data_IF_322405294656
#
_entry.id   IF_322405294656
#
_cell.length_a   1.000
_cell.length_b   1.000
_cell.length_c   1.000
_cell.angle_alpha   90.00
_cell.angle_beta   90.00
_cell.angle_gamma   90.00
#
_symmetry.space_group_name_H-M   'P 1'
#
loop_
_entity.id
_entity.type
_entity.pdbx_description
1 polymer ?
#
# COMPACT_ATOMS: atom_id res chain seq x y z
N UNK A 1 18.40 20.60 17.72
CA UNK A 1 18.54 19.61 17.85
C UNK A 1 18.21 18.85 16.40
N UNK A 2 18.38 18.12 16.30
CA UNK A 2 17.33 17.05 14.77
C UNK A 2 15.71 17.34 15.12
N UNK A 3 14.78 17.51 14.54
CA UNK A 3 13.77 17.24 14.82
C UNK A 3 13.41 15.73 14.68
N UNK A 4 12.41 15.07 15.86
CA UNK A 4 11.87 14.25 15.92
C UNK A 4 10.47 13.57 15.09
N UNK A 5 10.48 12.72 14.23
CA UNK A 5 8.74 12.01 13.88
C UNK A 5 8.90 10.88 14.39
N UNK A 6 7.57 10.18 14.66
CA UNK A 6 6.86 8.90 15.28
C UNK A 6 6.43 8.30 13.99
N UNK A 7 6.81 7.34 13.61
CA UNK A 7 6.24 6.36 12.87
C UNK A 7 5.11 5.05 13.29
N UNK A 8 3.99 5.36 13.18
CA UNK A 8 3.44 4.24 13.65
C UNK A 8 2.31 3.76 12.65
N UNK A 9 2.88 2.49 12.70
CA UNK A 9 2.26 0.76 10.98
C UNK A 9 2.24 -0.33 12.10
N UNK A 10 1.19 -0.71 11.66
CA UNK A 10 0.49 -2.23 11.75
C UNK A 10 1.03 -3.41 10.87
N UNK A 11 2.08 -2.74 10.00
CA UNK A 11 2.80 -3.28 9.08
C UNK A 11 4.19 -3.55 9.45
N UNK A 12 4.73 -4.45 9.34
CA UNK A 12 6.19 -4.32 9.54
C UNK A 12 6.96 -4.15 8.35
N UNK A 13 7.84 -3.55 8.33
CA UNK A 13 8.79 -3.00 6.87
C UNK A 13 9.62 -4.79 6.56
N UNK A 14 9.94 -4.91 7.41
CA UNK A 14 10.65 -6.06 6.63
C UNK A 14 10.38 -7.41 7.32
N UNK A 15 10.22 -8.43 6.92
CA UNK A 15 11.04 -8.86 5.26
C UNK A 15 10.21 -8.68 4.55
N UNK A 16 10.92 -8.68 3.12
CA UNK A 16 10.25 -8.86 2.12
C UNK A 16 9.80 -7.42 1.01
N UNK A 17 8.82 -7.56 0.09
CA UNK A 17 8.55 -6.88 -1.01
C UNK A 17 7.32 -6.43 -1.21
N UNK A 18 6.56 -5.85 -0.24
CA UNK A 18 5.36 -6.06 -0.33
C UNK A 18 4.53 -4.52 -0.57
N UNK A 19 3.72 -4.23 -1.40
CA UNK A 19 3.66 -2.63 -1.70
C UNK A 19 3.48 -1.44 -0.68
N UNK A 20 3.00 -2.11 0.22
CA UNK A 20 2.47 -0.99 1.27
C UNK A 20 3.91 -1.23 2.75
N UNK A 21 4.83 -1.79 2.69
CA UNK A 21 5.99 -1.97 3.48
C UNK A 21 7.04 -1.14 2.59
N UNK A 22 7.33 -0.99 0.90
CA UNK A 22 7.83 -0.22 0.39
C UNK A 22 7.79 1.15 0.31
N UNK A 23 6.31 1.09 0.52
CA UNK A 23 5.71 2.79 0.85
C UNK A 23 6.32 3.52 1.81
N UNK A 24 6.28 2.56 3.23
CA UNK A 24 6.61 3.38 4.45
C UNK A 24 8.00 3.43 4.23
N UNK A 25 9.10 2.57 3.75
CA UNK A 25 10.48 2.82 3.87
C UNK A 25 10.64 3.63 3.01
N UNK A 26 10.20 3.69 1.70
CA UNK A 26 10.34 4.85 0.88
C UNK A 26 10.24 5.97 1.41
N UNK A 27 9.13 6.48 2.43
CA UNK A 27 8.75 8.04 2.85
C UNK A 27 9.51 7.92 4.32
N UNK A 28 10.40 6.74 5.42
CA UNK A 28 10.96 6.86 6.12
C UNK A 28 12.58 7.33 5.58
N UNK A 29 13.12 6.65 4.65
CA UNK A 29 14.08 7.12 4.16
C UNK A 29 14.28 8.22 3.35
N UNK A 30 13.39 9.21 2.49
CA UNK A 30 12.90 10.53 2.44
C UNK A 30 13.16 11.36 3.35
N UNK A 31 12.15 10.90 5.03
CA UNK A 31 12.74 11.75 5.93
C UNK A 31 13.38 11.57 6.67
N UNK A 32 14.44 10.91 7.27
CA UNK A 32 15.73 10.57 7.06
C UNK A 32 16.73 11.43 6.55
N UNK A 33 16.73 11.43 5.29
CA UNK A 33 17.63 12.01 4.26
C UNK A 33 17.75 13.50 4.45
N UNK A 34 15.97 13.77 4.69
CA UNK A 34 16.30 15.46 5.10
C UNK A 34 16.63 15.71 6.46
N UNK A 35 16.94 14.95 7.38
CA UNK A 35 17.72 14.99 8.46
C UNK A 35 16.54 14.89 9.83
N UNK A 36 15.55 14.36 9.85
CA UNK A 36 14.98 13.95 10.85
C UNK A 36 15.05 12.61 11.53
N UNK A 37 14.74 12.17 12.41
CA UNK A 37 15.28 11.07 14.09
C UNK A 37 13.53 10.46 13.49
N UNK A 38 13.87 9.44 13.25
CA UNK A 38 12.55 8.56 13.12
C UNK A 38 12.79 7.45 14.52
N UNK A 39 11.82 7.64 15.29
CA UNK A 39 11.10 6.40 16.11
C UNK A 39 10.01 5.94 15.35
N UNK A 40 10.27 4.53 15.69
CA UNK A 40 9.02 3.40 14.82
C UNK A 40 8.50 2.66 16.18
N UNK A 41 6.82 2.64 16.22
CA UNK A 41 6.00 1.75 16.98
C UNK A 41 5.32 0.72 15.94
N UNK A 42 5.57 -0.25 15.89
CA UNK A 42 5.08 -1.26 15.55
C UNK A 42 3.55 -1.79 16.33
N UNK A 43 2.27 -1.45 15.46
CA UNK A 43 0.90 -1.91 15.90
C UNK A 43 0.35 -3.20 15.89
N UNK A 44 1.09 -4.60 14.88
CA UNK A 44 0.75 -5.38 14.44
C UNK A 44 0.58 -6.37 15.25
N UNK A 45 0.49 -7.40 15.07
CA UNK A 45 0.16 -8.66 15.48
C UNK A 45 1.45 -9.79 15.38
N UNK A 46 2.06 -9.99 14.59
CA UNK A 46 3.56 -10.50 14.63
C UNK A 46 4.49 -10.09 16.04
N UNK A 47 5.30 -11.61 16.62
CA UNK A 47 5.65 -11.26 17.64
C UNK A 47 6.63 -10.43 17.68
N UNK A 48 7.57 -10.70 16.52
CA UNK A 48 8.99 -10.54 16.49
C UNK A 48 9.23 -8.98 15.49
N UNK A 49 9.67 -8.38 15.81
CA UNK A 49 10.44 -7.49 14.75
C UNK A 49 12.03 -7.36 14.30
N UNK A 50 12.00 -7.84 13.15
CA UNK A 50 13.85 -8.25 12.60
C UNK A 50 14.62 -6.78 13.00
N UNK A 51 15.95 -7.39 13.11
CA UNK A 51 17.33 -6.53 13.39
C UNK A 51 17.41 -5.46 12.13
N UNK A 52 16.75 -5.89 11.15
CA UNK A 52 16.68 -5.06 9.62
C UNK A 52 16.14 -3.81 10.51
N UNK A 53 15.11 -4.09 10.97
CA UNK A 53 14.11 -2.63 11.47
C UNK A 53 14.86 -1.38 12.45
N UNK A 54 15.78 -2.01 13.27
CA UNK A 54 16.60 -1.92 14.08
C UNK A 54 17.75 -0.86 13.80
N UNK A 55 18.56 -1.95 12.57
CA UNK A 55 19.68 -1.38 11.95
C UNK A 55 18.99 -0.68 10.51
N UNK A 56 17.87 0.13 10.26
CA UNK A 56 17.15 0.94 9.17
C UNK A 56 16.68 2.30 10.21
N UNK A 57 16.12 1.93 11.22
CA UNK A 57 15.76 3.36 11.91
C UNK A 57 16.88 3.83 12.41
N UNK A 58 16.95 5.30 12.46
CA UNK A 58 18.07 6.09 13.31
C UNK A 58 17.96 6.75 14.47
N UNK A 59 16.20 5.93 14.83
CA UNK A 59 15.65 6.76 16.01
C UNK A 59 15.65 5.07 16.45
N UNK A 60 14.53 5.24 17.44
CA UNK A 60 14.00 4.08 18.63
C UNK A 60 13.27 2.99 17.72
N UNK A 61 13.42 1.94 18.02
CA UNK A 61 12.72 0.94 17.15
C UNK A 61 11.64 0.13 18.63
N UNK A 62 10.43 0.77 18.81
CA UNK A 62 9.79 0.25 19.48
C UNK A 62 8.47 -1.01 19.00
N UNK A 63 8.15 -2.01 19.64
CA UNK A 63 7.66 -2.67 19.37
C UNK A 63 7.31 -4.01 20.57
N UNK A 64 6.39 -4.60 20.56
CA UNK A 64 5.52 -5.12 21.62
C UNK A 64 6.04 -7.30 21.38
N UNK A 65 6.67 -7.27 22.50
CA UNK A 65 7.21 -9.00 22.65
C UNK A 65 5.97 -9.24 23.52
N UNK A 66 5.50 -10.16 23.02
CA UNK A 66 3.85 -10.81 23.27
C UNK A 66 4.26 -11.73 24.30
N UNK A 67 5.28 -12.32 24.92
CA UNK A 67 5.34 -13.00 25.86
C UNK A 67 5.91 -13.00 26.90
N UNK A 68 6.28 -11.78 27.46
CA UNK A 68 6.38 -11.12 28.90
C UNK A 68 5.13 -10.36 29.45
N UNK A 69 4.36 -9.89 28.93
CA UNK A 69 3.17 -8.94 29.28
C UNK A 69 1.86 -9.72 29.30
N UNK A 70 1.40 -10.79 28.58
CA UNK A 70 0.45 -11.83 28.83
C UNK A 70 0.49 -11.88 29.98
N UNK A 71 1.46 -12.33 30.60
CA UNK A 71 1.20 -12.70 32.16
C UNK A 71 0.84 -10.84 32.95
N UNK A 72 1.46 -10.20 32.46
CA UNK A 72 1.36 -8.98 33.36
C UNK A 72 -0.04 -8.29 33.72
N UNK A 73 -0.41 -7.87 32.23
CA UNK A 73 -1.73 -7.32 31.99
C UNK A 73 -2.74 -8.04 32.02
N UNK A 74 -2.65 -9.60 31.60
CA UNK A 74 -3.63 -10.18 31.85
C UNK A 74 -3.97 -10.24 33.55
N UNK A 75 -2.88 -9.83 34.18
CA UNK A 75 -3.46 -9.93 35.88
C UNK A 75 -4.26 -8.16 36.32
N UNK A 76 -4.04 -7.25 35.38
CA UNK A 76 -5.02 -5.85 36.10
C UNK A 76 -6.11 -5.87 35.97
N UNK A 77 -6.49 -5.65 37.14
CA UNK A 77 -8.39 -6.04 36.85
C UNK A 77 -8.56 -4.63 36.11
N UNK A 78 -7.56 -3.40 35.80
CA UNK A 78 -7.96 -2.68 35.08
C UNK A 78 -8.16 -2.60 33.49
N UNK A 79 -6.75 -3.36 33.18
CA UNK A 79 -7.15 -4.13 31.71
C UNK A 79 -8.30 -4.85 31.10
N UNK A 80 -8.71 -5.51 32.11
CA UNK A 80 -9.86 -6.74 31.82
C UNK A 80 -11.16 -6.27 31.95
N UNK A 81 -11.18 -4.93 32.86
CA UNK A 81 -12.52 -4.03 33.06
C UNK A 81 -12.73 -3.63 31.24
N UNK A 82 -11.53 -3.29 30.94
CA UNK A 82 -11.94 -2.20 29.24
C UNK A 82 -12.04 -3.13 28.32
N UNK A 83 -10.85 -4.34 28.61
CA UNK A 83 -11.49 -5.35 27.50
C UNK A 83 -12.93 -5.99 27.19
N UNK A 84 -13.87 -6.02 28.78
CA UNK A 84 -15.12 -6.35 28.62
C UNK A 84 -15.82 -5.25 28.41
N UNK A 85 -15.37 -4.25 28.69
CA UNK A 85 -16.30 -2.48 28.11
C UNK A 85 -16.05 -2.87 26.62
N UNK A 86 -15.02 -2.90 26.04
CA UNK A 86 -14.89 -2.55 24.32
C UNK A 86 -15.76 -3.87 23.71
N UNK A 87 -15.35 -5.13 24.41
CA UNK A 87 -16.48 -6.12 23.68
C UNK A 87 -17.69 -6.17 23.74
N UNK A 88 -18.40 -5.53 24.93
CA UNK A 88 -19.60 -5.01 25.03
C UNK A 88 -19.72 -3.68 23.60
N UNK A 89 -19.03 -2.99 23.46
CA UNK A 89 -19.08 -1.83 22.91
C UNK A 89 -19.18 -2.35 21.40
N UNK A 90 -18.56 -3.15 21.01
CA UNK A 90 -18.11 -3.22 19.46
C UNK A 90 -19.50 -4.46 19.31
N UNK A 91 -20.03 -5.70 20.59
CA UNK A 91 -21.33 -5.65 19.67
C UNK A 91 -22.42 -4.77 19.84
N UNK A 92 -22.72 -3.53 20.41
CA UNK A 92 -23.44 -2.71 20.25
C UNK A 92 -23.49 -1.74 19.15
N UNK A 93 -22.52 -1.50 18.69
CA UNK A 93 -21.93 -0.86 17.41
C UNK A 93 -22.63 -2.11 16.34
N UNK A 94 -22.26 -3.19 16.28
CA UNK A 94 -22.31 -4.16 15.37
C UNK A 94 -24.04 -4.34 15.20
N UNK A 95 -24.61 -4.20 16.09
CA UNK A 95 -26.16 -4.94 16.28
C UNK A 95 -26.46 -3.26 16.06
N UNK A 96 -26.10 -2.16 15.92
CA UNK A 96 -26.71 -0.63 15.41
C UNK A 96 -26.65 0.10 13.93
N UNK A 97 -25.25 -1.06 13.37
CA UNK A 97 -24.78 -0.80 12.09
C UNK A 97 -25.66 -2.13 11.22
N UNK A 98 -26.17 -3.44 11.97
CA UNK A 98 -26.77 -4.41 11.20
C UNK A 98 -28.40 -2.91 11.63
N UNK A 99 -29.39 -2.74 12.16
CA UNK A 99 -30.12 -1.93 11.84
C UNK A 99 -29.86 -0.89 10.96
N UNK A 100 -28.66 0.23 10.82
CA UNK A 100 -28.45 0.89 10.20
C UNK A 100 -28.61 0.61 8.53
N UNK A 101 -27.17 -0.26 8.14
CA UNK A 101 -26.86 -0.21 6.86
C UNK A 101 -26.70 -1.87 6.34
N UNK A 102 -27.64 -2.34 7.06
CA UNK A 102 -28.34 -3.84 7.12
C UNK A 102 -26.91 -4.82 7.14
N UNK A 103 -27.04 -6.28 7.45
CA UNK A 103 -26.68 -7.40 7.30
C UNK A 103 -25.34 -7.61 6.88
N UNK A 104 -25.02 -7.26 5.86
CA UNK A 104 -23.20 -7.14 4.82
C UNK A 104 -22.92 -6.08 5.25
N UNK A 105 -23.11 -4.90 5.46
CA UNK A 105 -22.53 -3.63 6.24
C UNK A 105 -22.09 -4.25 7.92
N UNK A 106 -22.90 -4.40 8.80
CA UNK A 106 -22.85 -4.98 10.39
C UNK A 106 -21.97 -6.55 9.66
N UNK A 107 -21.80 -7.48 8.75
CA UNK A 107 -20.54 -8.26 8.91
C UNK A 107 -19.51 -8.14 8.77
N UNK A 108 -19.23 -7.09 7.60
CA UNK A 108 -17.72 -7.12 7.15
C UNK A 108 -17.25 -5.38 7.19
N UNK A 109 -17.80 -4.55 7.63
CA UNK A 109 -17.32 -3.80 8.02
C UNK A 109 -17.02 -3.89 9.25
N UNK A 110 -15.38 -3.45 9.75
CA UNK A 110 -15.06 -2.97 11.43
C UNK A 110 -15.90 -2.02 11.82
N UNK A 111 -15.54 -1.93 13.05
CA UNK A 111 -16.09 -0.55 14.12
C UNK A 111 -14.01 -0.43 14.59
N UNK A 112 -14.00 1.29 14.34
CA UNK A 112 -12.77 1.65 15.17
C UNK A 112 -12.54 1.00 16.52
N UNK A 113 -13.40 0.53 16.99
CA UNK A 113 -13.15 0.15 18.56
C UNK A 113 -12.48 -1.45 18.45
N UNK A 114 -12.70 -2.42 17.73
CA UNK A 114 -11.69 -3.14 16.97
C UNK A 114 -10.52 -3.45 16.96
N UNK A 115 -9.96 -1.86 16.68
CA UNK A 115 -8.71 -1.97 16.12
C UNK A 115 -7.73 -1.16 17.37
N UNK A 116 -8.64 -1.23 18.45
CA UNK A 116 -8.18 -0.62 19.64
C UNK A 116 -7.17 -1.63 20.30
N UNK A 117 -5.75 -1.16 21.12
CA UNK A 117 -5.32 -1.93 21.52
C UNK A 117 -4.29 -1.10 23.06
N UNK A 118 -5.44 -1.71 23.76
CA UNK A 118 -4.91 -0.51 25.01
C UNK A 118 -4.06 -0.89 25.80
N UNK A 119 -3.01 -2.10 26.04
CA UNK A 119 -1.70 -2.21 26.23
C UNK A 119 -1.21 -2.24 25.23
N UNK A 120 -0.92 -1.83 23.85
CA UNK A 120 0.02 -1.07 23.28
C UNK A 120 0.26 0.17 22.87
N UNK A 121 -1.61 1.23 23.42
CA UNK A 121 -1.44 2.20 24.17
C UNK A 121 -0.92 2.78 25.02
N UNK A 122 -0.83 1.98 25.88
CA UNK A 122 -0.29 2.23 27.62
C UNK A 122 1.42 2.19 27.42
N UNK A 123 1.60 1.10 26.18
CA UNK A 123 2.94 0.44 25.73
C UNK A 123 3.65 1.78 25.47
N UNK A 124 3.19 2.57 24.03
CA UNK A 124 3.42 3.84 23.80
C UNK A 124 3.81 4.93 24.39
N UNK A 125 2.52 5.40 25.24
CA UNK A 125 3.22 6.42 26.17
C UNK A 125 3.66 5.90 27.46
N UNK A 126 4.19 4.85 28.16
CA UNK A 126 4.87 4.74 29.04
C UNK A 126 6.54 4.56 28.36
N UNK A 127 6.51 4.96 26.93
CA UNK A 127 8.07 4.35 26.95
C UNK A 127 8.35 5.60 26.26
N UNK A 128 7.31 6.49 25.50
CA UNK A 128 8.02 7.78 24.59
C UNK A 128 7.62 8.84 25.64
N UNK A 129 8.48 10.26 24.98
CA UNK A 129 7.95 11.36 25.74
C UNK A 129 7.46 12.37 24.50
N UNK A 130 6.09 11.86 24.74
CA UNK A 130 5.11 12.67 23.45
C UNK A 130 5.71 13.86 22.76
N UNK A 131 5.50 14.87 23.98
CA UNK A 131 6.13 16.38 23.62
C UNK A 131 7.59 16.49 23.27
N UNK A 132 8.49 15.28 22.62
CA UNK A 132 9.54 15.60 21.65
C UNK A 132 9.55 15.30 20.31
N UNK A 133 8.26 14.91 20.03
CA UNK A 133 7.78 14.68 18.45
C UNK A 133 7.47 16.10 17.87
N UNK A 134 8.04 16.44 16.80
CA UNK A 134 7.55 17.48 15.95
C UNK A 134 6.38 16.84 15.11
N UNK A 135 6.17 15.94 14.85
CA UNK A 135 5.15 15.13 13.62
C UNK A 135 4.85 13.38 14.09
N UNK A 136 3.54 13.00 14.34
CA UNK A 136 3.23 11.56 14.17
C UNK A 136 2.52 11.51 13.03
N UNK A 137 2.83 10.15 12.45
CA UNK A 137 2.76 9.35 11.25
C UNK A 137 1.97 8.34 11.47
N UNK A 138 0.87 8.27 10.98
CA UNK A 138 0.22 7.03 11.35
C UNK A 138 0.01 6.80 9.89
N UNK A 139 0.10 4.97 9.59
CA UNK A 139 0.12 4.37 8.72
C UNK A 139 -1.55 3.55 8.46
N UNK A 140 -2.44 3.89 8.29
CA UNK A 140 -3.88 3.53 8.17
C UNK A 140 -5.10 4.07 9.11
N UNK A 141 -6.16 4.59 8.26
CA UNK A 141 -6.89 5.40 8.95
C UNK A 141 -7.47 4.44 10.70
N UNK A 142 -7.64 4.00 10.43
CA UNK A 142 -7.79 2.76 11.61
C UNK A 142 -7.46 3.29 13.35
N UNK A 143 -5.92 3.58 13.15
CA UNK A 143 -5.31 3.53 13.99
C UNK A 143 -5.30 4.75 14.38
N UNK A 144 -5.95 6.07 14.11
CA UNK A 144 -5.66 6.99 14.62
C UNK A 144 -6.24 7.94 15.73
N UNK A 145 -6.45 6.60 16.78
CA UNK A 145 -7.04 6.72 18.01
C UNK A 145 -5.60 7.49 18.74
N UNK A 146 -4.27 6.61 17.93
CA UNK A 146 -3.39 7.27 19.20
C UNK A 146 -2.84 8.56 19.20
N UNK A 147 -3.21 8.85 18.10
CA UNK A 147 -3.17 10.92 18.02
C UNK A 147 -3.89 11.24 19.97
N UNK A 148 -4.60 10.57 20.18
CA UNK A 148 -5.06 11.12 21.29
C UNK A 148 -3.52 11.05 22.58
N UNK A 149 -3.10 10.75 22.44
CA UNK A 149 -1.56 10.47 23.66
C UNK A 149 -0.40 11.79 23.26
N UNK A 150 -0.97 12.67 22.36
CA UNK A 150 0.03 13.58 21.61
C UNK A 150 -0.72 15.32 21.92
N UNK A 151 -0.19 16.35 21.84
CA UNK A 151 -0.71 17.70 22.09
C UNK A 151 -0.63 18.26 21.25
N UNK A 152 -1.65 19.43 21.23
CA UNK A 152 -2.25 20.04 20.05
C UNK A 152 -1.01 20.43 18.98
N UNK A 153 0.65 21.00 19.50
CA UNK A 153 1.13 21.46 18.66
C UNK A 153 1.95 20.50 17.92
N UNK A 154 1.86 19.20 18.06
CA UNK A 154 2.04 17.80 17.14
C UNK A 154 1.42 17.82 16.04
N UNK A 155 2.20 17.69 14.81
CA UNK A 155 1.79 17.92 13.81
C UNK A 155 1.28 16.13 13.49
N UNK A 156 0.07 15.96 12.57
CA UNK A 156 -1.17 14.65 12.92
C UNK A 156 -1.06 14.29 11.23
N UNK A 157 0.03 13.03 11.36
CA UNK A 157 -0.06 12.87 9.62
C UNK A 157 -1.21 11.40 9.35
N UNK A 158 -2.25 11.10 8.77
CA UNK A 158 -2.64 9.93 8.38
C UNK A 158 -1.99 9.92 6.98
N UNK A 159 -0.95 8.42 6.32
CA UNK A 159 -0.72 7.76 5.30
C UNK A 159 -2.03 6.04 5.86
N UNK A 160 -2.79 6.98 4.12
CA UNK A 160 -4.39 6.32 3.81
C UNK A 160 -3.80 4.35 3.55
N UNK A 161 -3.11 4.52 2.78
CA UNK A 161 -2.60 3.36 2.24
C UNK A 161 -3.64 3.09 1.08
N UNK A 162 -4.96 3.08 1.12
CA UNK A 162 -6.14 2.66 0.09
C UNK A 162 -7.38 3.51 1.36
N UNK A 163 -8.44 3.29 0.31
CA UNK A 163 -10.02 4.10 0.65
C UNK A 163 -10.33 2.78 1.67
N UNK A 164 -10.91 2.79 3.11
CA UNK A 164 -11.70 1.45 3.52
C UNK A 164 -13.05 1.85 3.62
N UNK A 165 -13.92 3.02 3.08
CA UNK A 165 -15.27 2.74 3.36
C UNK A 165 -15.69 1.95 2.22
N UNK A 166 -16.72 1.08 2.76
CA UNK A 166 -17.11 -0.33 2.31
C UNK A 166 -15.96 -1.06 1.41
N UNK A 167 -15.54 -1.25 1.37
CA UNK A 167 -14.21 -1.49 0.66
C UNK A 167 -14.44 -3.04 0.82
N UNK A 168 -15.24 -3.64 1.51
CA UNK A 168 -15.90 -5.52 1.09
C UNK A 168 -16.78 -5.19 0.13
N UNK A 169 -17.28 -4.13 -0.31
CA UNK A 169 -18.36 -4.40 -1.33
C UNK A 169 -17.99 -4.93 -3.00
N UNK A 170 -16.32 -4.76 -3.13
CA UNK A 170 -15.37 -5.00 -4.26
C UNK A 170 -15.35 -6.43 -3.97
N UNK A 171 -15.58 -7.26 -3.06
CA UNK A 171 -15.46 -8.50 -2.68
C UNK A 171 -16.73 -9.52 -2.74
N UNK A 172 -17.74 -8.89 -2.34
CA UNK A 172 -18.99 -9.25 -2.25
C UNK A 172 -19.67 -9.95 -4.27
N UNK A 173 -19.65 -9.00 -5.06
CA UNK A 173 -20.20 -9.46 -6.14
C UNK A 173 -18.79 -10.73 -6.57
N UNK A 174 -17.58 -10.49 -6.45
CA UNK A 174 -17.04 -12.07 -6.61
C UNK A 174 -17.41 -13.07 -5.71
N UNK A 175 -17.63 -14.54 -6.59
CA UNK A 175 -18.04 -15.58 -5.26
C UNK A 175 -16.97 -15.64 -4.88
N UNK A 176 -16.71 -14.98 -3.34
CA UNK A 176 -15.33 -15.12 -2.45
C UNK A 176 -15.54 -15.10 -1.43
N UNK A 177 -15.76 -15.33 -0.55
CA UNK A 177 -15.63 -14.79 1.23
C UNK A 177 -14.76 -14.00 1.01
N UNK A 178 -15.07 -12.75 1.54
CA UNK A 178 -14.26 -11.40 2.20
C UNK A 178 -13.50 -11.72 3.12
N UNK A 179 -12.49 -12.42 3.29
CA UNK A 179 -11.79 -12.72 4.48
C UNK A 179 -10.96 -11.62 4.30
N UNK A 180 -10.55 -11.29 5.57
CA UNK A 180 -9.71 -10.29 6.18
C UNK A 180 -9.39 -9.04 5.50
N UNK A 181 -10.10 -8.58 4.79
CA UNK A 181 -10.44 -7.04 4.03
C UNK A 181 -11.07 -6.29 5.39
N UNK A 182 -9.91 -4.87 5.32
CA UNK A 182 -9.73 -4.14 6.32
C UNK A 182 -11.09 -2.79 5.57
N UNK A 183 -12.22 -3.01 6.08
CA UNK A 183 -13.20 -2.14 5.29
C UNK A 183 -14.38 -1.55 6.68
N UNK A 184 -13.95 -0.60 6.43
CA UNK A 184 -14.88 0.57 7.53
C UNK A 184 -16.16 1.18 6.79
N UNK A 185 -16.98 2.04 7.45
CA UNK A 185 -18.16 2.38 7.48
C UNK A 185 -17.51 3.98 7.01
N UNK A 186 -18.51 4.76 6.61
CA UNK A 186 -18.37 6.25 5.98
C UNK A 186 -17.89 6.98 7.13
N UNK A 187 -18.84 6.79 7.79
CA UNK A 187 -18.76 7.76 9.54
C UNK A 187 -17.65 7.14 10.14
N UNK A 188 -17.28 5.75 10.30
CA UNK A 188 -15.92 5.60 10.91
C UNK A 188 -14.48 5.73 10.15
N UNK A 189 -14.83 5.53 8.84
CA UNK A 189 -13.46 6.16 8.26
C UNK A 189 -13.57 7.84 8.09
N UNK A 190 -14.25 8.84 8.10
CA UNK A 190 -14.55 10.23 8.29
C UNK A 190 -14.13 10.57 9.48
N UNK A 191 -14.46 9.54 10.71
CA UNK A 191 -14.12 10.28 12.53
C UNK A 191 -12.31 9.79 12.35
N UNK A 192 -11.52 8.68 11.38
CA UNK A 192 -10.82 8.27 11.88
C UNK A 192 -10.03 9.69 11.47
N UNK A 193 -10.03 10.05 9.79
CA UNK A 193 -9.28 10.81 9.24
C UNK A 193 -9.15 12.20 9.98
N UNK A 194 -10.86 12.66 10.72
CA UNK A 194 -11.12 13.64 10.63
C UNK A 194 -9.83 14.01 12.41
N UNK A 195 -9.40 12.98 12.83
CA UNK A 195 -8.05 13.28 14.04
C UNK A 195 -7.02 13.78 13.48
N UNK A 196 -6.56 13.93 12.20
CA UNK A 196 -5.40 14.07 11.42
C UNK A 196 -5.30 15.61 10.99
N UNK A 197 -4.39 16.08 10.75
CA UNK A 197 -4.30 17.66 10.59
C UNK A 197 -3.90 17.45 9.19
N UNK A 198 -3.55 16.39 8.61
CA UNK A 198 -3.26 15.94 7.17
C UNK A 198 -3.28 14.77 6.79
N UNK A 199 -3.58 14.44 5.98
CA UNK A 199 -3.92 13.04 5.51
C UNK A 199 -3.36 12.99 3.55
N UNK A 200 -2.53 11.94 4.23
CA UNK A 200 -1.82 11.09 2.52
C UNK A 200 -3.04 10.04 2.06
N UNK A 201 -3.75 10.83 0.94
CA UNK A 201 -4.09 9.91 -0.09
C UNK A 201 -3.35 9.70 -0.96
N UNK A 202 -3.09 7.82 -1.56
CA UNK A 202 -2.65 7.24 -2.25
C UNK A 202 -2.43 7.85 -4.34
N UNK A 203 -3.51 8.13 -3.91
CA UNK A 203 -4.39 8.54 -5.69
C UNK A 203 -5.12 9.74 -5.19
N UNK A 204 -4.91 11.04 -6.77
CA UNK A 204 -6.36 11.84 -6.80
C UNK A 204 -7.58 11.56 -6.70
N UNK A 205 -7.88 10.36 -7.34
CA UNK A 205 -9.51 10.03 -6.91
C UNK A 205 -9.92 9.81 -5.51
N UNK A 206 -9.04 9.37 -4.49
CA UNK A 206 -9.10 9.11 -3.09
C UNK A 206 -9.08 10.54 -2.76
N UNK A 207 -7.90 10.82 -2.95
CA UNK A 207 -7.73 12.72 -2.62
C UNK A 207 -9.25 13.63 -2.11
N UNK A 208 -10.14 13.34 -3.67
CA UNK A 208 -11.14 13.80 -3.98
C UNK A 208 -12.29 12.90 -2.84
N UNK A 209 -12.02 11.89 -2.77
CA UNK A 209 -12.94 10.81 -2.04
C UNK A 209 -13.47 11.47 -0.44
N UNK A 210 -12.12 12.08 -0.02
CA UNK A 210 -11.67 12.19 1.31
C UNK A 210 -11.45 13.84 1.59
N UNK A 211 -11.38 14.89 0.95
CA UNK A 211 -11.97 16.03 0.34
C UNK A 211 -13.54 16.07 0.96
N UNK A 212 -14.30 15.06 0.21
CA UNK A 212 -15.71 14.70 0.06
C UNK A 212 -16.27 14.49 1.48
N UNK A 213 -15.10 13.91 2.41
CA UNK A 213 -15.58 12.76 3.38
C UNK A 213 -15.61 13.94 4.60
N UNK A 214 -14.36 14.81 4.82
CA UNK A 214 -13.95 15.87 6.10
C UNK A 214 -13.85 17.14 5.84
N UNK A 215 -14.05 18.11 6.60
CA UNK A 215 -13.95 19.01 6.75
C UNK A 215 -11.87 19.71 6.36
N UNK A 216 -12.14 19.75 5.00
CA UNK A 216 -11.02 20.36 4.41
C UNK A 216 -10.73 21.63 4.88
N UNK A 217 -10.87 22.59 5.37
CA UNK A 217 -10.76 23.47 6.21
C UNK A 217 -9.82 23.12 7.70
N UNK A 218 -10.08 21.91 7.98
CA UNK A 218 -9.37 21.51 9.76
C UNK A 218 -8.35 20.75 9.46
N UNK A 219 -8.56 19.85 8.39
CA UNK A 219 -7.94 18.35 7.89
C UNK A 219 -7.36 18.65 6.36
N UNK A 220 -6.04 18.97 6.26
CA UNK A 220 -5.58 18.85 4.76
C UNK A 220 -5.21 17.62 3.88
N UNK A 221 -5.58 17.60 2.71
CA UNK A 221 -6.03 16.47 2.13
C UNK A 221 -4.60 16.68 0.92
N UNK A 222 -3.74 15.69 0.87
CA UNK A 222 -2.74 15.96 -0.15
C UNK A 222 -2.74 14.10 -1.03
N UNK A 223 -2.43 14.31 -2.12
CA UNK A 223 -1.96 13.35 -2.54
C UNK A 223 -0.70 12.87 -2.34
N UNK A 224 -0.13 11.72 -1.82
CA UNK A 224 1.26 11.77 -1.82
C UNK A 224 1.41 10.69 -2.68
N UNK A 225 2.07 10.47 -3.73
CA UNK A 225 2.28 9.01 -4.17
C UNK A 225 3.23 8.23 -4.02
N UNK A 226 3.53 7.03 -4.40
CA UNK A 226 4.88 6.19 -4.17
C UNK A 226 6.10 6.71 -4.13
N UNK A 227 6.51 6.98 -3.20
CA UNK A 227 8.37 7.66 -4.03
C UNK A 227 9.07 6.96 -4.20
N UNK A 228 9.33 6.51 -5.98
CA UNK A 228 10.04 6.71 -6.28
C UNK A 228 10.63 7.35 -7.44
N UNK A 229 12.09 7.56 -7.90
CA UNK A 229 12.65 8.42 -8.66
C UNK A 229 12.94 7.42 -10.01
N UNK A 230 12.74 8.19 -11.00
CA UNK A 230 12.73 7.30 -12.52
C UNK A 230 14.11 6.85 -12.03
N UNK A 231 14.39 5.57 -13.07
CA UNK A 231 15.80 4.80 -13.50
C UNK A 231 15.46 4.17 -14.38
N UNK A 232 16.49 4.09 -15.70
CA UNK A 232 16.51 3.53 -16.14
C UNK A 232 17.07 1.75 -16.31
N UNK A 233 16.44 0.98 -16.03
CA UNK A 233 17.47 -0.28 -16.02
C UNK A 233 17.32 -0.79 -17.26
N UNK A 234 18.44 -1.43 -17.72
CA UNK A 234 18.87 -1.93 -19.17
C UNK A 234 18.17 -3.47 -19.08
N UNK A 235 17.74 -3.68 -20.26
CA UNK A 235 17.49 -5.49 -20.18
C UNK A 235 18.47 -6.02 -20.74
N UNK A 236 18.95 -7.41 -19.54
CA UNK A 236 20.71 -7.56 -19.97
C UNK A 236 19.99 -8.90 -20.53
N UNK A 237 18.63 -9.43 -20.56
CA UNK A 237 18.40 -10.72 -21.61
C UNK A 237 18.30 -10.82 -22.88
N UNK A 238 18.98 -11.81 -23.53
CA UNK A 238 18.75 -12.18 -25.14
C UNK A 238 17.31 -12.54 -25.56
N UNK A 239 16.84 -13.45 -24.65
CA UNK A 239 15.69 -13.45 -25.46
C UNK A 239 14.47 -12.68 -24.78
N UNK A 240 13.49 -12.65 -25.82
CA UNK A 240 12.48 -11.63 -25.18
C UNK A 240 11.55 -12.17 -24.20
N UNK A 241 11.25 -11.72 -23.05
CA UNK A 241 10.83 -11.91 -22.03
C UNK A 241 9.29 -11.44 -21.39
N UNK A 242 8.31 -11.36 -21.40
CA UNK A 242 7.28 -10.94 -20.58
C UNK A 242 7.50 -11.16 -18.82
N UNK A 243 7.16 -10.35 -17.69
CA UNK A 243 7.65 -10.63 -16.82
C UNK A 243 6.35 -9.88 -16.33
N UNK A 244 6.27 -10.84 -14.99
CA UNK A 244 5.06 -10.36 -14.02
C UNK A 244 5.61 -10.38 -12.80
N UNK A 245 5.57 -9.49 -11.80
CA UNK A 245 5.66 -9.15 -10.46
C UNK A 245 4.50 -9.70 -9.54
N UNK A 246 4.57 -10.77 -8.71
CA UNK A 246 3.56 -10.62 -8.02
C UNK A 246 3.60 -11.23 -6.59
N UNK A 247 2.78 -10.83 -5.52
CA UNK A 247 2.93 -11.88 -4.50
C UNK A 247 1.93 -12.85 -4.23
N UNK A 248 1.68 -14.08 -3.35
CA UNK A 248 1.11 -14.95 -3.36
C UNK A 248 -1.03 -14.88 -2.83
N UNK A 249 -0.92 -13.35 -3.07
CA UNK A 249 -2.19 -13.47 -2.68
C UNK A 249 -2.82 -13.89 -3.73
N UNK A 250 -4.36 -13.95 -3.39
CA UNK A 250 -5.69 -14.54 -4.94
C UNK A 250 -5.81 -13.20 -6.01
N UNK A 251 -5.52 -12.11 -5.95
CA UNK A 251 -5.99 -11.05 -6.71
C UNK A 251 -4.38 -11.58 -8.33
N UNK A 252 -3.62 -11.81 -7.70
CA UNK A 252 -2.49 -11.70 -8.21
C UNK A 252 -2.36 -13.48 -8.91
N UNK A 253 -2.98 -14.14 -8.27
CA UNK A 253 -3.21 -15.61 -8.84
C UNK A 253 -3.98 -15.28 -9.78
N UNK A 254 -5.64 -14.78 -9.56
CA UNK A 254 -6.22 -15.14 -10.48
C UNK A 254 -6.16 -14.15 -11.79
N UNK A 255 -5.48 -13.10 -11.75
CA UNK A 255 -5.20 -12.55 -12.65
C UNK A 255 -3.88 -12.89 -13.43
N UNK A 256 -2.91 -14.26 -12.98
CA UNK A 256 -1.88 -15.09 -13.38
C UNK A 256 -2.65 -15.62 -14.64
N UNK A 257 -3.52 -16.50 -13.98
CA UNK A 257 -4.70 -17.71 -14.43
C UNK A 257 -5.06 -16.78 -15.21
N UNK A 258 -5.76 -15.93 -15.45
CA UNK A 258 -6.51 -15.11 -16.43
C UNK A 258 -5.62 -14.81 -17.51
N UNK A 259 -4.58 -14.51 -17.41
CA UNK A 259 -3.41 -14.15 -18.54
C UNK A 259 -2.92 -15.38 -18.86
N UNK A 260 -2.86 -16.35 -18.40
CA UNK A 260 -2.52 -17.59 -18.92
C UNK A 260 -3.46 -18.13 -20.24
N UNK A 261 -4.71 -18.35 -19.54
CA UNK A 261 -5.71 -19.08 -20.38
C UNK A 261 -6.47 -18.31 -21.47
N UNK A 262 -6.59 -16.77 -21.66
CA UNK A 262 -7.24 -15.78 -22.25
C UNK A 262 -5.57 -15.31 -23.53
N UNK A 263 -4.59 -15.09 -22.92
CA UNK A 263 -3.57 -14.70 -23.62
C UNK A 263 -2.62 -14.79 -23.94
N UNK A 264 -1.73 -15.81 -23.02
CA UNK A 264 -0.37 -16.68 -23.49
C UNK A 264 -0.68 -18.01 -24.36
N UNK A 265 -1.61 -18.30 -23.74
CA UNK A 265 -1.87 -19.78 -25.23
C UNK A 265 -2.08 -19.31 -26.40
N UNK A 266 -2.87 -18.47 -26.59
CA UNK A 266 -3.03 -17.59 -27.62
C UNK A 266 -1.95 -17.13 -28.59
N UNK A 267 -1.23 -16.66 -27.91
CA UNK A 267 0.06 -16.31 -28.22
C UNK A 267 1.27 -17.38 -28.99
N UNK A 268 1.37 -18.14 -27.80
CA UNK A 268 2.16 -19.79 -28.25
C UNK A 268 1.63 -20.06 -30.00
N UNK A 269 0.08 -20.16 -29.82
CA UNK A 269 -0.40 -20.56 -31.78
C UNK A 269 0.41 -19.58 -32.27
N UNK A 270 0.84 -18.70 -32.19
CA UNK A 270 0.97 -17.77 -33.31
C UNK A 270 2.89 -17.74 -33.69
N UNK A 271 3.42 -19.06 -32.60
CA UNK A 271 5.10 -18.87 -32.95
C UNK A 271 5.80 -17.72 -32.52
N UNK A 272 5.25 -17.25 -31.76
CA UNK A 272 6.40 -16.29 -31.28
C UNK A 272 7.38 -16.96 -30.15
N UNK A 273 8.93 -16.67 -30.58
CA UNK A 273 9.52 -17.42 -29.46
C UNK A 273 9.85 -16.27 -27.90
N UNK A 274 8.78 -16.72 -27.65
CA UNK A 274 8.50 -15.84 -26.00
C UNK A 274 8.88 -16.46 -25.20
N UNK A 275 9.26 -16.26 -24.28
CA UNK A 275 9.58 -16.21 -22.52
C UNK A 275 8.53 -15.97 -21.39
N UNK A 276 8.10 -16.62 -20.52
CA UNK A 276 7.44 -15.54 -19.64
C UNK A 276 8.07 -15.69 -18.31
N UNK A 277 8.54 -14.96 -18.01
CA UNK A 277 8.66 -14.85 -16.28
C UNK A 277 8.08 -14.40 -15.85
N UNK A 278 7.34 -15.17 -14.02
CA UNK A 278 6.96 -14.87 -12.99
C UNK A 278 7.84 -14.86 -11.47
N UNK A 279 7.78 -13.61 -11.11
CA UNK A 279 8.35 -13.65 -9.88
C UNK A 279 7.84 -13.17 -9.17
N UNK A 280 8.22 -13.37 -7.29
CA UNK A 280 7.82 -12.91 -6.65
C UNK A 280 7.47 -13.99 -5.63
N UNK A 281 6.92 -13.45 -4.32
CA UNK A 281 5.98 -15.19 -3.74
C UNK A 281 4.67 -15.49 -4.51
N UNK A 282 4.05 -15.11 -5.35
CA UNK A 282 3.46 -15.72 -6.37
C UNK A 282 3.68 -17.18 -6.67
N UNK A 283 5.06 -17.03 -6.94
CA UNK A 283 5.89 -18.47 -7.40
C UNK A 283 5.04 -19.64 -6.28
N UNK A 284 5.38 -19.35 -5.38
CA UNK A 284 5.06 -20.39 -3.64
C UNK A 284 3.79 -21.05 -3.87
N UNK A 285 2.55 -20.19 -4.68
CA UNK A 285 1.06 -20.12 -4.59
C UNK A 285 0.25 -20.54 -5.68
N UNK A 286 1.33 -20.90 -6.88
CA UNK A 286 0.69 -21.03 -8.28
C UNK A 286 0.81 -22.36 -8.17
N UNK A 287 -0.56 -23.34 -8.86
CA UNK A 287 -0.44 -24.19 -9.24
C UNK A 287 1.20 -24.91 -10.65
N UNK A 288 1.80 -24.96 -10.42
CA UNK A 288 2.43 -25.63 -11.27
C UNK A 288 1.85 -26.62 -12.60
N UNK A 289 0.66 -27.40 -12.09
CA UNK A 289 -0.17 -27.80 -13.29
C UNK A 289 -0.87 -26.96 -14.76
N UNK A 290 -0.68 -25.76 -14.40
CA UNK A 290 -0.96 -25.23 -15.54
C UNK A 290 0.24 -24.16 -16.18
N UNK A 291 1.50 -24.43 -15.90
CA UNK A 291 2.69 -24.08 -16.82
C UNK A 291 2.98 -24.92 -18.04
N UNK A 292 3.60 -24.44 -18.63
CA UNK A 292 4.51 -24.78 -19.52
C UNK A 292 5.60 -24.42 -19.73
N UNK A 293 6.41 -25.03 -20.53
CA UNK A 293 7.98 -25.02 -20.57
C UNK A 293 8.86 -23.34 -21.07
N UNK A 294 8.07 -22.66 -21.25
CA UNK A 294 8.21 -21.10 -21.89
C UNK A 294 7.92 -20.44 -20.83
N UNK A 295 7.34 -21.00 -19.18
CA UNK A 295 7.25 -20.32 -18.18
C UNK A 295 8.45 -20.72 -16.88
N UNK A 296 8.80 -19.58 -16.66
CA UNK A 296 9.85 -19.62 -15.94
C UNK A 296 9.24 -18.72 -14.51
N UNK A 297 9.35 -19.97 -13.26
CA UNK A 297 9.21 -19.42 -11.75
C UNK A 297 10.61 -18.39 -11.45
N UNK A 298 10.86 -17.45 -11.61
CA UNK A 298 12.30 -17.18 -10.94
C UNK A 298 11.99 -16.91 -9.12
N UNK A 299 11.19 -16.86 -8.42
CA UNK A 299 10.57 -16.62 -7.20
C UNK A 299 10.95 -15.45 -6.68
N UNK A 300 11.64 -15.49 -5.47
CA UNK A 300 11.74 -13.85 -4.41
C UNK A 300 12.93 -13.46 -5.23
N UNK A 301 13.08 -12.05 -5.24
CA UNK A 301 14.34 -11.41 -5.59
C UNK A 301 14.70 -10.66 -4.57
N UNK A 302 15.78 -9.83 -4.64
CA UNK A 302 16.57 -9.16 -3.52
C UNK A 302 16.42 -7.42 -3.99
N UNK A 303 16.88 -7.33 -5.12
CA UNK A 303 16.96 -5.88 -5.40
C UNK A 303 15.93 -6.04 -6.82
N UNK A 304 15.77 -4.46 -6.82
CA UNK A 304 14.82 -4.30 -8.15
C UNK A 304 15.81 -3.78 -9.37
N UNK A 305 17.08 -3.94 -9.54
CA UNK A 305 18.16 -4.10 -10.45
C UNK A 305 18.03 -5.41 -10.99
N UNK A 306 18.13 -6.68 -10.33
CA UNK A 306 17.65 -7.79 -10.59
C UNK A 306 16.96 -8.40 -11.40
N UNK A 307 15.69 -7.96 -10.48
CA UNK A 307 14.20 -8.17 -11.61
C UNK A 307 14.07 -7.56 -12.57
N UNK A 308 13.81 -6.09 -12.71
CA UNK A 308 13.64 -5.10 -13.90
C UNK A 308 14.89 -5.73 -15.19
N UNK A 309 16.16 -5.75 -14.69
CA UNK A 309 17.01 -6.87 -15.80
C UNK A 309 16.47 -7.83 -16.66
N UNK A 310 15.45 -8.49 -16.12
CA UNK A 310 15.01 -9.32 -16.77
C UNK A 310 14.27 -9.37 -18.39
N UNK A 311 13.78 -7.81 -18.31
CA UNK A 311 12.59 -8.20 -19.25
C UNK A 311 12.33 -6.34 -19.98
N UNK A 312 11.95 -6.01 -20.97
CA UNK A 312 11.31 -4.74 -21.17
C UNK A 312 9.43 -4.50 -21.38
N UNK A 313 9.40 -5.81 -21.52
CA UNK A 313 7.54 -5.74 -20.85
C UNK A 313 7.31 -6.46 -20.05
N UNK A 314 6.72 -5.54 -18.90
CA UNK A 314 6.10 -6.17 -17.80
C UNK A 314 4.61 -6.49 -17.97
N UNK A 315 3.78 -7.15 -16.72
CA UNK A 315 2.52 -7.05 -17.08
C UNK A 315 1.93 -7.11 -15.98
N UNK A 316 0.21 -6.48 -16.29
CA UNK A 316 -0.45 -6.78 -14.46
C UNK A 316 -1.46 -6.92 -15.31
N UNK A 317 -1.86 -7.99 -15.03
CA UNK A 317 -3.33 -8.55 -15.37
C UNK A 317 -4.40 -8.95 -14.25
N UNK A 318 -4.63 -8.02 -13.40
CA UNK A 318 -5.39 -8.32 -12.11
C UNK A 318 -6.65 -7.82 -12.76
N UNK A 319 -7.50 -8.50 -12.23
CA UNK A 319 -9.18 -8.16 -12.86
C UNK A 319 -9.71 -7.50 -11.86
N UNK A 320 -9.28 -7.57 -10.29
CA UNK A 320 -10.13 -6.53 -9.75
C UNK A 320 -8.92 -5.91 -8.53
N UNK A 321 -9.80 -5.10 -7.78
CA UNK A 321 -8.47 -4.19 -6.36
C UNK A 321 -8.68 -2.58 -6.50
N UNK A 322 -8.58 -2.25 -5.74
CA UNK A 322 -8.74 -0.32 -5.17
C UNK A 322 -6.74 0.01 -5.07
N UNK A 323 -6.92 1.02 -4.68
CA UNK A 323 -5.55 1.83 -4.67
C UNK A 323 -4.30 1.66 -5.43
N UNK A 324 -3.37 2.47 -5.55
CA UNK A 324 -2.60 2.66 -6.21
C UNK A 324 -1.63 1.04 -6.40
N UNK A 325 -1.62 1.01 -7.95
CA UNK A 325 -0.66 0.33 -8.25
C UNK A 325 0.68 -0.09 -8.37
N UNK A 326 1.08 -0.57 -7.13
CA UNK A 326 2.51 -0.32 -6.41
C UNK A 326 3.32 -0.46 -7.74
N UNK A 327 3.11 -2.14 -8.27
CA UNK A 327 4.10 -3.01 -8.99
C UNK A 327 4.29 -2.53 -10.60
N UNK A 328 3.11 -1.76 -10.74
CA UNK A 328 2.86 -1.06 -12.11
C UNK A 328 3.76 -0.06 -11.89
N UNK A 329 3.12 0.67 -11.22
CA UNK A 329 3.78 2.02 -10.93
C UNK A 329 5.88 1.89 -10.81
N UNK A 330 5.93 0.93 -10.24
CA UNK A 330 7.37 0.45 -9.93
C UNK A 330 8.21 0.20 -11.69
N UNK A 331 7.35 -0.86 -12.29
CA UNK A 331 8.09 -1.37 -13.54
C UNK A 331 7.90 -0.01 -13.93
N UNK A 332 7.32 1.05 -14.34
CA UNK A 332 7.62 2.23 -15.09
C UNK A 332 8.47 3.00 -14.73
N UNK A 333 8.63 3.09 -13.59
CA UNK A 333 9.73 3.76 -12.64
C UNK A 333 11.32 3.81 -13.25
N UNK A 334 11.11 2.21 -13.10
CA UNK A 334 12.61 1.72 -13.63
C UNK A 334 12.87 1.99 -15.71
N UNK A 335 11.79 2.20 -16.38
CA UNK A 335 11.87 2.49 -17.52
C UNK A 335 11.42 1.29 -18.10
N UNK A 336 10.54 0.38 -17.50
CA UNK A 336 9.74 -0.27 -18.35
C UNK A 336 8.21 0.16 -18.62
N UNK A 337 7.93 -1.18 -20.06
CA UNK A 337 6.96 -0.86 -20.67
C UNK A 337 5.99 -1.75 -19.62
N UNK A 338 4.33 -1.31 -19.23
CA UNK A 338 3.45 -2.54 -18.78
C UNK A 338 2.21 -2.21 -19.75
N UNK A 339 1.70 -3.62 -19.77
CA UNK A 339 0.43 -3.76 -20.23
C UNK A 339 -0.52 -4.07 -19.12
N UNK A 340 -1.57 -3.89 -19.10
CA UNK A 340 -2.12 -3.89 -18.13
C UNK A 340 -3.45 -4.41 -17.97
N UNK A 341 -4.39 -4.45 -17.28
CA UNK A 341 -6.12 -4.10 -17.28
C UNK A 341 -6.50 -3.22 -16.68
N UNK A 342 -7.56 -2.93 -16.73
CA UNK A 342 -8.04 -1.42 -15.83
C UNK A 342 -7.77 -1.33 -13.96
N UNK A 343 -7.92 -3.00 -13.89
CA UNK A 343 -7.59 -2.61 -12.51
C UNK A 343 -6.50 -2.73 -11.96
N UNK A 344 -5.66 -3.36 -13.01
CA UNK A 344 -3.94 -3.01 -12.87
C UNK A 344 -3.62 -1.87 -12.83
N UNK A 345 -4.04 -0.96 -13.87
CA UNK A 345 -3.65 0.53 -14.38
C UNK A 345 -4.29 1.18 -12.60
N UNK A 346 -5.07 0.92 -12.24
CA UNK A 346 -5.72 1.88 -10.94
C UNK A 346 -4.69 3.25 -10.35
N UNK A 347 -5.15 4.48 -10.28
CA UNK A 347 -4.31 5.54 -9.52
C UNK A 347 -3.27 5.89 -10.77
N UNK A 348 -3.39 5.14 -12.26
CA UNK A 348 -1.73 5.72 -12.94
C UNK A 348 -2.73 5.91 -14.43
N UNK A 349 -3.59 6.98 -14.53
CA UNK A 349 -4.34 7.61 -15.42
C UNK A 349 -3.19 8.40 -16.37
N UNK A 350 -2.67 9.05 -15.85
CA UNK A 350 -1.58 9.89 -16.57
C UNK A 350 -0.44 8.95 -17.68
N UNK A 351 -0.15 7.68 -17.01
CA UNK A 351 0.81 7.19 -17.68
C UNK A 351 -0.07 6.21 -18.62
N UNK A 352 -0.98 6.33 -18.99
CA UNK A 352 -1.44 5.39 -20.05
C UNK A 352 -1.63 6.22 -21.34
N UNK A 353 -1.24 5.23 -22.22
CA UNK A 353 -0.19 6.09 -23.22
C UNK A 353 1.01 6.31 -23.34
N UNK A 354 1.39 6.65 -22.17
CA UNK A 354 2.46 6.53 -22.32
C UNK A 354 3.63 5.75 -21.12
N UNK A 355 4.15 4.73 -21.77
CA UNK A 355 4.20 3.55 -21.11
C UNK A 355 4.33 2.28 -20.60
N UNK A 356 2.36 2.92 -20.59
CA UNK A 356 1.62 1.91 -19.78
C UNK A 356 0.47 1.84 -21.14
N UNK A 357 -0.22 0.76 -21.12
CA UNK A 357 -1.12 -0.08 -22.14
C UNK A 357 -2.30 -0.43 -21.22
N UNK A 358 -3.39 -0.04 -20.70
CA UNK A 358 -4.28 -0.43 -20.22
C UNK A 358 -5.70 -0.77 -21.04
N UNK A 359 -5.94 -2.72 -20.91
CA UNK A 359 -7.00 -2.79 -21.60
C UNK A 359 -7.23 -4.29 -20.89
N UNK A 360 -8.48 -4.78 -20.51
CA UNK A 360 -9.36 -5.78 -20.36
C UNK A 360 -9.58 -6.94 -21.49
N UNK A 361 -8.97 -6.03 -23.02
CA UNK A 361 -9.73 -7.06 -24.30
C UNK A 361 -8.81 -8.04 -23.97
N UNK A 362 -8.63 -9.09 -23.81
CA UNK A 362 -7.48 -10.52 -24.09
C UNK A 362 -6.65 -9.90 -25.78
N UNK A 363 -7.94 -9.80 -26.70
CA UNK A 363 -7.31 -9.24 -28.25
C UNK A 363 -6.39 -8.40 -28.27
N UNK A 364 -6.63 -7.34 -27.76
CA UNK A 364 -5.73 -6.41 -27.19
C UNK A 364 -4.10 -6.51 -26.82
N UNK A 365 -4.55 -7.36 -25.65
CA UNK A 365 -3.02 -7.75 -25.17
C UNK A 365 -2.45 -8.51 -26.28
N UNK A 366 -3.16 -9.04 -26.74
CA UNK A 366 -2.08 -10.41 -27.84
C UNK A 366 -1.84 -9.37 -29.01
N UNK A 367 -2.34 -8.23 -29.34
CA UNK A 367 -1.95 -7.77 -30.43
C UNK A 367 -0.96 -6.50 -29.61
N UNK A 368 -0.97 -6.29 -28.53
CA UNK A 368 0.12 -5.09 -28.53
C UNK A 368 1.34 -6.13 -27.85
N UNK A 369 1.18 -7.15 -27.39
CA UNK A 369 2.11 -8.39 -27.43
C UNK A 369 3.01 -8.57 -28.79
N UNK A 370 2.35 -8.62 -29.55
CA UNK A 370 2.96 -8.55 -30.36
C UNK A 370 3.78 -7.23 -31.20
N UNK A 371 3.14 -6.91 -31.61
CA UNK A 371 3.94 -5.11 -31.90
C UNK A 371 5.15 -4.83 -30.94
N UNK A 372 4.70 -5.28 -29.94
CA UNK A 372 5.82 -4.83 -28.88
C UNK A 372 6.88 -5.59 -28.78
N UNK A 373 6.99 -6.67 -29.21
CA UNK A 373 8.37 -7.65 -29.45
C UNK A 373 9.00 -7.30 -31.37
N UNK A 374 7.72 -7.10 -31.68
CA UNK A 374 7.82 -6.75 -33.89
C UNK A 374 9.01 -5.29 -33.90
N UNK A 375 8.47 -4.45 -33.51
CA UNK A 375 9.25 -3.14 -33.38
C UNK A 375 9.62 -2.27 -32.14
N UNK A 376 10.96 -1.72 -32.48
CA UNK A 376 11.55 -1.20 -31.43
C UNK A 376 11.66 0.56 -31.27
N UNK A 377 11.00 0.71 -32.55
CA UNK A 377 11.00 2.46 -32.96
C UNK A 377 10.29 2.95 -32.05
N UNK A 378 9.11 2.46 -31.55
CA UNK A 378 7.96 3.69 -30.29
C UNK A 378 8.31 3.67 -29.32
N UNK A 379 9.49 2.51 -28.91
CA UNK A 379 10.04 2.21 -27.13
C UNK A 379 10.50 3.72 -26.78
N UNK A 380 11.85 4.70 -27.27
CA UNK A 380 12.17 5.46 -27.12
C UNK A 380 11.38 6.35 -26.99
N UNK A 381 10.46 7.18 -27.43
CA UNK A 381 9.70 8.68 -27.01
C UNK A 381 8.60 8.65 -26.28
N UNK A 382 8.09 7.07 -26.14
CA UNK A 382 7.41 6.49 -24.77
C UNK A 382 8.17 6.91 -23.43
N UNK A 383 9.30 6.09 -23.40
CA UNK A 383 10.09 6.04 -22.23
C UNK A 383 10.72 7.72 -21.75
N UNK A 384 10.67 8.41 -22.73
CA UNK A 384 11.18 9.71 -22.54
C UNK A 384 10.30 10.67 -21.41
N UNK A 385 8.57 10.46 -22.24
CA UNK A 385 7.69 10.97 -21.77
C UNK A 385 7.49 10.28 -20.16
N UNK A 386 7.86 9.04 -20.18
CA UNK A 386 7.33 8.03 -18.82
C UNK A 386 8.18 8.69 -17.98
N UNK A 387 9.45 9.21 -17.89
CA UNK A 387 10.91 9.61 -17.31
C UNK A 387 10.27 10.64 -17.02
N UNK A 388 9.41 11.44 -18.03
CA UNK A 388 9.41 13.25 -17.18
C UNK A 388 8.11 13.15 -16.35
N UNK A 389 6.83 12.00 -16.68
CA UNK A 389 5.75 12.16 -15.39
C UNK A 389 6.15 11.44 -14.07
N UNK A 390 6.76 10.76 -14.13
CA UNK A 390 7.41 9.75 -13.20
C UNK A 390 8.01 11.07 -12.25
N UNK A 391 9.29 11.62 -13.02
CA UNK A 391 10.04 12.66 -12.31
C UNK A 391 9.14 13.68 -12.16
N UNK A 392 8.23 14.14 -12.45
CA UNK A 392 7.16 15.09 -12.12
C UNK A 392 6.37 14.96 -10.73
N UNK A 393 5.83 13.15 -10.37
CA UNK A 393 5.13 13.18 -9.68
C UNK A 393 5.95 12.58 -8.36
N UNK A 394 7.23 12.40 -8.33
CA UNK A 394 8.50 11.99 -7.47
C UNK A 394 8.51 13.63 -6.92
N UNK A 395 8.83 14.91 -7.72
CA UNK A 395 8.93 16.39 -6.94
C UNK A 395 7.87 16.90 -6.10
N UNK A 396 6.72 16.50 -6.72
CA UNK A 396 4.94 17.00 -6.11
C UNK A 396 5.20 16.23 -4.83
N UNK A 397 5.41 14.90 -4.82
CA UNK A 397 5.64 13.81 -3.81
C UNK A 397 6.18 14.37 -2.44
N UNK A 398 7.41 14.67 -2.65
CA UNK A 398 8.26 15.62 -1.88
C UNK A 398 8.11 17.25 -1.39
N UNK A 399 7.43 17.79 -2.64
CA UNK A 399 7.05 19.00 -1.83
C UNK A 399 5.98 18.68 -1.27
N UNK A 400 5.06 18.03 -1.11
CA UNK A 400 3.49 17.29 -0.40
C UNK A 400 4.14 16.72 0.92
N UNK A 401 4.86 16.48 0.93
CA UNK A 401 5.96 15.87 2.28
C UNK A 401 6.39 17.03 3.23
N UNK A 402 7.02 18.08 2.53
CA UNK A 402 7.79 19.69 3.07
C UNK A 402 6.41 20.35 3.71
N UNK A 403 5.33 20.84 2.87
CA UNK A 403 4.38 20.84 3.26
C UNK A 403 3.60 20.78 4.32
N UNK A 404 3.35 19.20 4.35
CA UNK A 404 2.71 18.55 5.42
C UNK A 404 3.52 18.39 6.54
N UNK A 405 4.79 18.78 6.61
CA UNK A 405 5.69 19.19 8.04
C UNK A 405 5.57 20.19 8.22
N UNK A 406 5.24 21.29 7.63
CA UNK A 406 5.74 22.81 7.75
C UNK A 406 3.83 23.21 8.18
N UNK A 407 2.81 22.78 8.14
CA UNK A 407 1.28 23.26 8.17
C UNK A 407 1.39 22.94 9.64
N UNK A 408 1.48 24.31 10.33
CA UNK A 408 0.49 24.80 11.27
C UNK A 408 -0.53 25.23 10.71
N UNK A 409 -2.14 24.43 11.55
CA UNK A 409 -3.10 24.82 11.40
C UNK A 409 -3.11 26.46 12.42
N UNK A 410 -3.49 27.26 11.96
CA UNK A 410 -3.59 28.51 12.43
C UNK A 410 -4.63 28.07 13.72
N UNK A 411 -3.99 27.67 15.07
CA UNK A 411 -5.24 27.35 15.74
C UNK A 411 -6.39 28.50 15.97
N UNK A 412 -7.59 28.46 15.52
CA UNK A 412 -8.68 28.98 15.48
C UNK A 412 -8.98 29.62 17.05
N UNK A 413 -8.38 30.93 16.54
CA UNK A 413 -8.78 31.66 18.27
C UNK A 413 -10.37 31.69 17.97
N UNK A 414 -11.08 31.25 18.88
CA UNK A 414 -12.16 31.56 19.25
C UNK A 414 -12.96 31.31 20.84
#
# INVERSE_FOLDING_TARGET
MAEKILIISPVPLFPGHAGNRERIRAICTELMERGYILDFFYTGFHSEISEDHHSFFNGSVLAHKLETERVQFGKNPVSRLQEIANGLKIKIENWLRYLQDGSASARFNRSLTEYKNFGKWLLLKGQTDQSAYKAVIINYAPYSFYFDLFEDDTIRVIDTHDRLTDRFKLFINSSREPVDWHSLTREDEKKALSKADVVWAITSEEKKFFEELIDSNVTKVYTLRHLIPFKEIKNQEKDPKIVMIGSGNRLNIDGLTWFLEQVWQKIRHYGLDLKFLVAGSICEAVDESILDDDIELYGRFESDDEIYSKGDLFINPMQEGTGLKIKTFEALANGKFVLSTEAGATGLNELVGNGLICSDDPATWIKEIKQFFKDNSIKQGQREKTAEIISQIYRQSLDVISESLNTKLESNEL
#
